data_IF_735589936910
#
_entry.id   IF_735589936910
#
_cell.length_a   1.000
_cell.length_b   1.000
_cell.length_c   1.000
_cell.angle_alpha   90.00
_cell.angle_beta   90.00
_cell.angle_gamma   90.00
#
_symmetry.space_group_name_H-M   'P 1'
#
loop_
_entity.id
_entity.type
_entity.pdbx_description
1 polymer ?
#
# COMPACT_ATOMS: atom_id res chain seq x y z
N UNK A 1 -29.73 -15.20 -10.11
CA UNK A 1 -28.44 -15.06 -9.73
C UNK A 1 -28.97 -14.61 -8.39
N UNK A 2 -28.86 -15.29 -7.19
CA UNK A 2 -28.86 -14.77 -5.80
C UNK A 2 -27.65 -14.00 -5.24
N UNK A 3 -27.89 -12.74 -5.39
CA UNK A 3 -26.73 -11.36 -4.78
C UNK A 3 -26.97 -12.31 -3.00
N UNK A 4 -25.35 -11.61 -2.85
CA UNK A 4 -25.21 -12.38 -1.70
C UNK A 4 -25.28 -11.32 -0.66
N UNK A 5 -25.65 -11.08 0.50
CA UNK A 5 -25.39 -10.17 1.42
C UNK A 5 -24.32 -10.80 2.80
N UNK A 6 -23.27 -9.55 2.99
CA UNK A 6 -22.43 -10.49 3.59
C UNK A 6 -21.79 -9.27 4.88
N UNK A 7 -22.01 -9.77 6.01
CA UNK A 7 -20.89 -8.75 7.16
C UNK A 7 -20.16 -8.30 6.83
N UNK A 8 -20.18 -6.71 7.11
CA UNK A 8 -19.40 -5.61 6.92
C UNK A 8 -19.19 -4.73 7.89
N UNK A 9 -17.99 -3.96 7.92
CA UNK A 9 -17.74 -2.21 8.61
C UNK A 9 -18.19 -1.34 7.43
N UNK A 10 -18.69 -0.19 7.83
CA UNK A 10 -18.51 0.74 6.62
C UNK A 10 -19.02 2.42 8.04
N UNK A 11 -18.64 3.31 6.50
CA UNK A 11 -18.87 4.28 7.00
C UNK A 11 -20.29 5.08 6.37
N UNK A 12 -21.09 5.25 7.18
CA UNK A 12 -22.58 5.77 6.61
C UNK A 12 -22.46 6.99 5.64
N UNK A 13 -21.51 8.20 6.37
CA UNK A 13 -21.70 9.27 5.93
C UNK A 13 -20.08 9.71 5.99
N UNK A 14 -19.42 10.61 5.46
CA UNK A 14 -18.15 11.13 5.43
C UNK A 14 -17.89 11.67 7.01
N UNK A 15 -16.86 11.18 7.31
CA UNK A 15 -16.21 11.35 9.30
C UNK A 15 -17.45 10.75 10.04
N UNK A 16 -18.32 9.96 9.56
CA UNK A 16 -18.97 9.20 10.23
C UNK A 16 -17.97 7.79 10.98
N UNK A 17 -18.24 7.87 12.26
CA UNK A 17 -18.00 6.16 12.88
C UNK A 17 -18.00 5.63 11.66
N UNK A 18 -17.14 4.23 11.58
CA UNK A 18 -17.05 3.07 11.36
C UNK A 18 -18.12 2.17 11.79
N UNK A 19 -19.70 1.66 11.02
CA UNK A 19 -20.92 0.58 11.91
C UNK A 19 -20.71 -0.83 11.27
N UNK A 20 -20.90 -1.62 12.18
CA UNK A 20 -21.15 -3.16 11.19
C UNK A 20 -23.14 -2.81 10.80
N UNK A 21 -22.55 -3.98 9.82
CA UNK A 21 -23.63 -3.94 8.85
C UNK A 21 -23.63 -5.02 8.07
N UNK A 22 -24.50 -5.17 6.73
CA UNK A 22 -23.97 -5.86 5.52
C UNK A 22 -24.54 -5.03 4.43
N UNK A 23 -23.85 -5.66 3.34
CA UNK A 23 -23.51 -5.12 1.79
C UNK A 23 -23.55 -6.39 1.03
N UNK A 24 -24.20 -5.77 0.00
CA UNK A 24 -24.73 -6.81 -1.13
C UNK A 24 -22.95 -7.34 -2.03
N UNK A 25 -22.88 -8.60 -2.40
CA UNK A 25 -22.01 -8.90 -3.01
C UNK A 25 -22.58 -9.67 -4.47
N UNK A 26 -22.03 -8.90 -5.91
CA UNK A 26 -22.41 -9.76 -6.64
C UNK A 26 -22.38 -11.25 -6.76
N UNK A 27 -23.13 -12.00 -7.71
CA UNK A 27 -22.68 -13.28 -7.90
C UNK A 27 -21.29 -13.77 -8.55
N UNK A 28 -20.83 -14.97 -8.19
CA UNK A 28 -19.59 -15.17 -9.10
C UNK A 28 -19.86 -15.69 -10.46
N UNK A 29 -19.48 -14.62 -11.09
CA UNK A 29 -19.54 -14.93 -12.43
C UNK A 29 -18.21 -15.21 -13.24
N UNK A 30 -18.03 -16.14 -14.75
CA UNK A 30 -17.79 -16.80 -15.46
C UNK A 30 -15.68 -16.92 -14.66
N UNK A 31 -15.69 -15.65 -14.57
CA UNK A 31 -13.70 -15.85 -14.40
C UNK A 31 -13.46 -15.10 -13.46
N UNK A 32 -14.63 -15.18 -12.25
CA UNK A 32 -14.75 -14.47 -10.76
C UNK A 32 -13.84 -15.61 -9.75
N UNK A 33 -13.47 -14.98 -8.68
CA UNK A 33 -13.16 -15.71 -7.47
C UNK A 33 -13.75 -15.14 -6.17
N UNK A 34 -14.32 -15.87 -5.48
CA UNK A 34 -15.24 -15.57 -4.33
C UNK A 34 -14.11 -15.60 -3.26
N UNK A 35 -13.45 -15.12 -2.10
CA UNK A 35 -12.84 -14.80 -1.32
C UNK A 35 -13.25 -14.80 0.05
N UNK A 36 -13.30 -15.84 1.22
CA UNK A 36 -13.27 -15.98 2.17
C UNK A 36 -12.28 -14.93 2.66
N UNK A 37 -12.30 -13.72 3.27
CA UNK A 37 -11.54 -12.92 3.78
C UNK A 37 -11.21 -13.06 5.05
N UNK A 38 -9.86 -13.20 5.73
CA UNK A 38 -9.15 -13.45 6.61
C UNK A 38 -8.90 -12.57 7.74
N UNK A 39 -8.25 -11.24 6.68
CA UNK A 39 -7.62 -10.26 6.93
C UNK A 39 -7.84 -9.02 5.92
N UNK A 40 -7.59 -8.01 7.07
CA UNK A 40 -7.83 -7.01 5.63
C UNK A 40 -6.98 -5.89 6.80
N UNK A 41 -5.88 -5.05 6.09
CA UNK A 41 -5.07 -4.24 6.56
C UNK A 41 -5.94 -2.63 6.91
N UNK A 42 -5.06 -2.37 7.52
CA UNK A 42 -5.44 -0.87 7.94
C UNK A 42 -4.95 0.11 7.06
N UNK A 43 -5.06 0.83 5.96
CA UNK A 43 -4.16 2.35 5.22
C UNK A 43 -4.56 3.21 5.57
N UNK A 44 -3.47 4.34 5.89
CA UNK A 44 -4.20 5.93 5.76
C UNK A 44 -5.40 6.53 4.81
N UNK A 45 -4.85 5.44 3.13
CA UNK A 45 -5.88 5.92 2.25
C UNK A 45 -7.62 5.51 2.51
N UNK A 46 -7.53 4.58 3.72
CA UNK A 46 -8.56 4.10 4.10
C UNK A 46 -9.57 5.43 5.08
N UNK A 47 -8.60 5.76 5.96
CA UNK A 47 -9.10 7.08 6.58
C UNK A 47 -9.33 8.51 5.54
N UNK A 48 -8.45 8.74 4.69
CA UNK A 48 -8.75 9.73 4.08
C UNK A 48 -9.77 9.51 3.20
N UNK A 49 -9.93 8.12 2.59
CA UNK A 49 -11.34 8.36 1.65
C UNK A 49 -12.73 7.91 2.74
N UNK A 50 -12.57 7.62 3.60
CA UNK A 50 -13.66 7.83 4.68
C UNK A 50 -14.23 9.00 5.13
N UNK A 51 -13.04 9.66 5.06
CA UNK A 51 -12.90 11.49 5.77
C UNK A 51 -13.74 12.36 4.41
N UNK A 52 -13.60 12.28 3.30
CA UNK A 52 -13.65 13.18 2.09
C UNK A 52 -12.67 13.38 2.04
N UNK A 53 -11.17 13.09 2.36
CA UNK A 53 -9.74 13.98 2.07
C UNK A 53 -8.95 14.19 0.68
N UNK A 54 -9.88 13.69 -0.30
CA UNK A 54 -9.10 13.64 -1.56
C UNK A 54 -10.25 13.56 -2.53
N UNK A 55 -11.69 14.61 -2.17
CA UNK A 55 -12.55 15.16 -2.83
C UNK A 55 -13.92 13.79 -1.91
N UNK A 56 -15.17 14.38 -2.91
CA UNK A 56 -16.32 13.39 -2.99
C UNK A 56 -16.13 11.65 -2.59
N UNK A 57 -16.43 11.36 -1.51
CA UNK A 57 -16.69 10.04 -1.95
C UNK A 57 -18.14 9.56 -2.28
N UNK A 58 -18.21 7.94 -2.42
CA UNK A 58 -19.71 7.16 -2.83
C UNK A 58 -20.05 6.53 -1.12
N UNK A 59 -21.05 6.84 -0.54
CA UNK A 59 -21.54 6.68 0.47
C UNK A 59 -22.63 5.23 0.46
N UNK A 60 -23.12 4.75 1.32
CA UNK A 60 -22.44 4.34 2.58
C UNK A 60 -20.52 3.47 1.65
N UNK A 61 -19.73 3.37 2.62
CA UNK A 61 -18.25 3.50 2.25
C UNK A 61 -18.16 2.34 2.87
N UNK A 62 -17.15 0.78 1.97
CA UNK A 62 -16.70 -0.24 2.90
C UNK A 62 -15.44 -0.09 2.55
N UNK A 63 -14.28 0.55 3.28
CA UNK A 63 -12.92 0.75 3.02
C UNK A 63 -12.19 -0.50 3.01
N UNK A 64 -10.90 -0.56 2.90
CA UNK A 64 -10.06 -1.94 2.84
C UNK A 64 -9.45 -2.02 1.39
N UNK A 65 -8.92 -2.19 1.47
CA UNK A 65 -7.90 -2.71 -0.42
C UNK A 65 -6.40 -3.64 -0.37
N UNK A 66 -6.25 -4.09 1.23
CA UNK A 66 -5.44 -4.77 1.83
C UNK A 66 -5.93 -6.40 2.02
N UNK A 67 -6.32 -6.54 1.50
CA UNK A 67 -7.18 -7.87 1.33
C UNK A 67 -6.16 -9.67 1.32
N UNK A 68 -6.55 -10.00 2.55
CA UNK A 68 -5.72 -11.85 2.27
C UNK A 68 -7.04 -12.57 3.21
N UNK A 69 -7.20 -13.77 2.32
CA UNK A 69 -8.23 -14.65 2.40
C UNK A 69 -7.52 -15.97 1.66
N UNK A 70 -8.66 -16.82 1.62
CA UNK A 70 -8.96 -18.53 1.20
C UNK A 70 -10.53 -18.57 0.22
N UNK A 71 -10.09 -18.48 -1.29
CA UNK A 71 -10.89 -19.19 -2.54
C UNK A 71 -11.58 -19.79 -1.34
N UNK A 72 -13.30 -19.46 -1.88
CA UNK A 72 -14.08 -20.09 -1.21
C UNK A 72 -14.91 -20.60 -2.20
N UNK A 73 -14.96 -20.22 -3.38
CA UNK A 73 -15.90 -20.53 -4.89
C UNK A 73 -14.74 -19.83 -5.80
N UNK A 74 -15.10 -20.35 -6.84
CA UNK A 74 -14.38 -20.26 -8.57
C UNK A 74 -15.85 -20.67 -9.60
N UNK A 75 -15.54 -19.30 -10.62
CA UNK A 75 -16.26 -19.14 -11.52
C UNK A 75 -15.66 -20.37 -12.36
N UNK A 76 -16.68 -21.04 -13.72
CA UNK A 76 -16.50 -21.95 -14.16
C UNK A 76 -15.28 -21.72 -15.29
N UNK A 77 -14.96 -20.61 -15.63
CA UNK A 77 -13.56 -20.09 -16.94
C UNK A 77 -12.83 -19.72 -16.07
N UNK A 78 -12.79 -19.78 -14.28
CA UNK A 78 -11.25 -19.67 -13.91
C UNK A 78 -10.10 -20.54 -14.14
N UNK A 79 -9.01 -20.58 -14.14
CA UNK A 79 -7.92 -21.35 -14.59
C UNK A 79 -6.78 -21.57 -13.59
N UNK A 80 -6.71 -20.19 -12.61
CA UNK A 80 -5.91 -19.85 -12.05
C UNK A 80 -5.77 -20.04 -10.52
N UNK A 81 -7.14 -20.02 -10.17
CA UNK A 81 -7.25 -20.21 -8.28
C UNK A 81 -8.22 -21.95 -8.80
N UNK A 82 -7.84 -22.48 -7.35
CA UNK A 82 -9.19 -23.22 -6.79
C UNK A 82 -9.59 -22.76 -5.52
N UNK A 83 -10.65 -23.78 -5.03
CA UNK A 83 -10.90 -23.18 -4.17
C UNK A 83 -10.05 -23.96 -2.54
N UNK A 84 -9.61 -23.20 -1.76
CA UNK A 84 -8.40 -23.30 -1.04
C UNK A 84 -7.21 -22.75 -1.20
N UNK A 85 -6.97 -21.96 -2.42
CA UNK A 85 -6.03 -21.37 -2.29
C UNK A 85 -6.29 -20.34 -1.23
N UNK A 86 -4.42 -19.44 -1.34
CA UNK A 86 -4.01 -18.55 -0.36
C UNK A 86 -4.43 -17.23 -1.42
N UNK A 87 -5.03 -16.12 -1.12
CA UNK A 87 -5.23 -15.39 -1.59
C UNK A 87 -5.35 -13.78 -1.39
N UNK A 88 -5.06 -12.84 -2.31
CA UNK A 88 -5.13 -11.56 -1.61
C UNK A 88 -5.48 -10.65 -3.08
N UNK A 89 -6.02 -9.19 -2.33
CA UNK A 89 -6.46 -8.51 -3.12
C UNK A 89 -6.21 -6.82 -3.26
N UNK A 90 -5.64 -5.99 -4.35
CA UNK A 90 -4.73 -5.18 -3.52
C UNK A 90 -5.48 -3.86 -4.10
N UNK A 91 -5.27 -2.85 -4.01
CA UNK A 91 -6.01 -1.42 -4.22
C UNK A 91 -6.97 -1.10 -5.39
N UNK A 92 -6.48 -2.63 -6.55
CA UNK A 92 -7.76 -2.41 -7.53
C UNK A 92 -8.32 -3.74 -8.10
N UNK A 93 -9.29 -3.59 -8.69
CA UNK A 93 -10.48 -4.59 -9.12
C UNK A 93 -10.41 -4.97 -10.19
N UNK A 94 -9.99 -3.70 -11.13
CA UNK A 94 -10.15 -4.55 -12.47
C UNK A 94 -9.63 -2.79 -13.73
N UNK A 95 -9.38 -2.86 -14.91
CA UNK A 95 -9.15 -1.44 -15.79
C UNK A 95 -9.43 -2.09 -17.06
N UNK A 96 -8.88 -1.11 -18.00
CA UNK A 96 -9.51 -1.67 -19.62
C UNK A 96 -8.91 -2.87 -20.13
N UNK A 97 -7.64 -3.29 -19.74
CA UNK A 97 -6.74 -4.41 -20.32
C UNK A 97 -6.51 -4.09 -21.57
N UNK A 98 -6.93 -3.34 -22.10
CA UNK A 98 -6.22 -2.77 -23.80
C UNK A 98 -5.23 -1.68 -23.78
N UNK A 99 -5.27 -0.37 -23.10
CA UNK A 99 -4.21 0.32 -23.42
C UNK A 99 -3.13 0.21 -23.47
N UNK A 100 -2.09 0.56 -23.53
CA UNK A 100 -0.49 0.54 -23.64
C UNK A 100 -0.43 0.00 -22.00
N UNK A 101 -0.86 1.19 -20.78
CA UNK A 101 0.02 0.72 -19.84
C UNK A 101 -0.48 -0.94 -19.06
N UNK A 102 -2.22 -1.35 -19.52
CA UNK A 102 -2.49 -2.18 -19.08
C UNK A 102 -1.76 -3.46 -20.02
N UNK A 103 -1.38 -3.08 -21.20
CA UNK A 103 -0.56 -4.30 -21.88
C UNK A 103 0.90 -4.87 -21.38
N UNK A 104 1.09 -3.49 -20.54
CA UNK A 104 2.20 -3.41 -20.13
C UNK A 104 2.88 -3.88 -18.98
N UNK A 105 1.15 -4.47 -18.19
CA UNK A 105 1.40 -5.12 -16.79
C UNK A 105 1.12 -3.79 -15.71
N UNK A 106 0.96 -2.34 -16.07
CA UNK A 106 0.90 -0.97 -15.32
C UNK A 106 -0.32 -1.14 -15.10
N UNK A 107 -1.60 -1.51 -14.67
CA UNK A 107 -3.09 -1.40 -14.80
C UNK A 107 -3.48 -0.84 -14.00
N UNK A 108 -2.40 -0.02 -12.66
CA UNK A 108 -2.62 1.17 -11.81
C UNK A 108 -2.18 2.54 -13.05
N UNK A 109 -1.71 2.46 -13.90
CA UNK A 109 -1.59 3.64 -14.73
C UNK A 109 -2.74 3.79 -16.22
N UNK A 110 -3.90 2.72 -15.60
CA UNK A 110 -4.66 2.19 -16.82
C UNK A 110 -5.21 3.84 -17.76
N UNK A 111 -5.04 4.32 -18.61
CA UNK A 111 -5.27 5.20 -19.41
C UNK A 111 -6.90 5.70 -18.77
N UNK A 112 -7.80 4.62 -19.67
CA UNK A 112 -9.06 4.73 -19.07
C UNK A 112 -9.79 4.54 -17.36
N UNK A 113 -8.68 4.54 -16.85
CA UNK A 113 -8.68 4.36 -14.93
C UNK A 113 -8.70 2.81 -14.97
N UNK A 114 -8.41 2.47 -14.00
CA UNK A 114 -8.81 1.42 -12.68
C UNK A 114 -10.21 1.49 -12.01
N UNK A 115 -10.48 0.51 -11.53
CA UNK A 115 -11.26 0.53 -10.63
C UNK A 115 -11.27 0.35 -9.58
N UNK A 116 -10.79 1.03 -8.45
CA UNK A 116 -10.41 0.84 -6.85
C UNK A 116 -11.67 -0.36 -6.76
N UNK A 117 -10.76 -0.95 -5.44
CA UNK A 117 -11.31 -1.96 -4.72
C UNK A 117 -12.56 -1.55 -3.49
N UNK A 118 -12.11 0.24 -3.46
CA UNK A 118 -13.74 0.29 -3.15
C UNK A 118 -13.60 1.86 -3.26
N UNK A 119 -14.72 2.75 -2.86
CA UNK A 119 -14.67 3.52 -3.01
C UNK A 119 -14.64 4.16 -4.76
N UNK A 120 -15.17 3.29 -5.60
CA UNK A 120 -15.22 3.32 -7.09
C UNK A 120 -16.23 2.59 -7.56
N UNK A 121 -16.80 3.29 -8.80
CA UNK A 121 -17.84 2.23 -9.80
C UNK A 121 -17.46 1.30 -10.62
N UNK A 122 -17.97 0.11 -10.42
CA UNK A 122 -17.76 -1.42 -11.15
C UNK A 122 -18.15 -1.52 -12.18
N UNK A 123 -17.76 -1.70 -13.10
CA UNK A 123 -17.75 -1.97 -14.67
C UNK A 123 -19.79 -2.83 -15.13
N UNK A 124 -19.71 -3.24 -13.53
CA UNK A 124 -21.58 -3.97 -13.49
C UNK A 124 -22.29 -2.40 -12.92
N UNK A 125 -22.00 -1.22 -12.97
CA UNK A 125 -22.15 0.02 -12.49
C UNK A 125 -22.58 -0.27 -11.09
N UNK A 126 -22.29 -0.21 -9.97
CA UNK A 126 -22.43 -0.83 -8.62
C UNK A 126 -21.07 0.02 -7.77
N UNK A 127 -21.41 0.12 -6.85
CA UNK A 127 -20.86 0.45 -6.10
C UNK A 127 -19.50 -0.37 -5.74
N UNK A 128 -17.94 -0.33 -5.60
CA UNK A 128 -17.12 -1.48 -4.96
C UNK A 128 -17.26 -1.06 -3.33
N UNK A 129 -17.32 -2.19 -2.81
CA UNK A 129 -16.94 -2.95 -1.56
C UNK A 129 -15.96 -3.51 -0.85
N UNK A 130 -15.14 -2.55 -0.31
CA UNK A 130 -13.41 -3.29 0.66
C UNK A 130 -13.55 -4.44 0.76
N UNK A 131 -12.12 -4.14 1.83
CA UNK A 131 -12.17 -5.98 2.43
C UNK A 131 -12.38 -5.81 4.21
N UNK A 132 -13.34 -4.61 4.51
CA UNK A 132 -13.61 -4.66 5.72
C UNK A 132 -14.95 -5.54 5.79
N UNK A 133 -15.14 -6.71 5.45
CA UNK A 133 -16.21 -7.30 5.29
C UNK A 133 -15.97 -9.11 5.02
N UNK A 134 -16.74 -10.04 5.72
CA UNK A 134 -16.54 -11.14 5.40
C UNK A 134 -15.34 -12.25 4.35
N UNK A 135 -16.42 -11.45 3.23
CA UNK A 135 -16.08 -11.99 1.62
C UNK A 135 -15.93 -10.95 0.54
N UNK A 136 -15.54 -11.20 -0.68
CA UNK A 136 -15.73 -10.23 -1.65
C UNK A 136 -15.18 -11.14 -2.85
N UNK A 137 -16.35 -10.73 -4.21
CA UNK A 137 -15.98 -10.95 -5.32
C UNK A 137 -14.99 -10.59 -6.11
N UNK A 138 -14.21 -10.67 -6.83
CA UNK A 138 -13.17 -10.51 -7.79
C UNK A 138 -12.53 -11.44 -9.30
N UNK A 139 -12.65 -10.75 -10.10
CA UNK A 139 -12.10 -11.15 -11.33
C UNK A 139 -10.74 -11.66 -11.32
N UNK A 140 -9.99 -13.01 -11.63
CA UNK A 140 -8.92 -13.63 -11.66
C UNK A 140 -7.80 -13.11 -11.55
N UNK A 141 -8.11 -12.04 -13.16
CA UNK A 141 -6.80 -11.45 -13.07
C UNK A 141 -6.54 -10.08 -11.91
N UNK A 142 -7.16 -10.10 -11.46
CA UNK A 142 -6.64 -9.16 -9.94
C UNK A 142 -6.80 -9.98 -8.56
N UNK A 143 -6.88 -11.23 -8.56
CA UNK A 143 -6.57 -12.11 -7.47
C UNK A 143 -5.14 -12.83 -7.68
N UNK A 144 -4.30 -12.38 -6.46
CA UNK A 144 -2.74 -12.51 -6.45
C UNK A 144 -2.82 -13.76 -5.67
N UNK A 145 -2.13 -14.57 -5.96
CA UNK A 145 -1.47 -16.14 -5.29
C UNK A 145 -0.58 -15.52 -3.44
N UNK A 146 -0.77 -15.53 -2.35
CA UNK A 146 0.16 -14.98 -1.22
C UNK A 146 0.67 -16.64 -0.87
N UNK A 147 2.07 -16.57 -1.40
CA UNK A 147 2.78 -17.82 -1.06
C UNK A 147 2.88 -18.51 0.38
N UNK A 148 3.32 -19.30 0.72
CA UNK A 148 3.15 -20.01 2.02
C UNK A 148 4.01 -19.68 2.89
N UNK A 149 5.31 -19.24 2.44
CA UNK A 149 6.64 -18.09 3.05
C UNK A 149 5.86 -17.18 4.06
N UNK A 150 5.09 -16.67 3.99
CA UNK A 150 4.16 -15.46 4.81
C UNK A 150 2.93 -15.50 5.55
N UNK A 151 2.60 -14.84 6.40
CA UNK A 151 1.22 -15.42 7.16
C UNK A 151 0.28 -14.47 6.61
N UNK A 152 -0.72 -15.42 6.16
CA UNK A 152 -1.97 -14.36 5.74
C UNK A 152 -1.92 -12.63 6.14
N UNK A 153 -2.22 -12.42 7.18
CA UNK A 153 -2.33 -11.33 8.03
C UNK A 153 -1.16 -10.21 8.09
N UNK A 154 0.37 -11.15 7.94
CA UNK A 154 1.59 -10.31 7.77
C UNK A 154 1.45 -10.31 6.31
N UNK A 155 0.89 -10.57 4.96
CA UNK A 155 0.76 -9.89 3.90
C UNK A 155 -0.22 -9.24 3.43
N UNK A 156 -1.14 -9.17 4.21
CA UNK A 156 -2.25 -8.17 3.87
C UNK A 156 -1.79 -6.85 3.90
N UNK A 157 -0.73 -6.20 4.43
CA UNK A 157 -0.42 -4.77 3.94
C UNK A 157 0.83 -4.95 2.96
N UNK A 158 1.37 -5.84 3.02
CA UNK A 158 1.68 -5.96 1.36
C UNK A 158 1.49 -5.76 -0.21
N UNK A 159 -0.38 -5.71 0.42
CA UNK A 159 -0.46 -5.81 -1.00
C UNK A 159 -1.09 -3.81 -1.34
N UNK A 160 -0.50 -3.06 -0.70
CA UNK A 160 -0.55 -1.30 -0.66
C UNK A 160 0.68 -0.94 -0.40
N UNK A 161 1.25 -1.35 1.14
CA UNK A 161 2.66 -0.66 1.80
C UNK A 161 3.43 -1.49 0.99
N UNK A 162 3.82 -2.95 1.13
CA UNK A 162 4.71 -3.98 -0.18
C UNK A 162 4.59 -3.46 -1.16
N UNK A 163 3.67 -3.08 -2.20
CA UNK A 163 4.00 -2.87 -3.65
C UNK A 163 4.29 -1.62 -3.67
N UNK A 164 3.69 -0.60 -3.27
CA UNK A 164 4.09 1.05 -3.24
C UNK A 164 5.60 1.26 -2.93
N UNK A 165 6.13 0.58 -2.23
CA UNK A 165 7.57 0.68 -2.08
C UNK A 165 8.58 -0.24 -2.74
N UNK A 166 8.45 -1.46 -2.86
CA UNK A 166 8.72 -2.16 -3.93
C UNK A 166 9.07 -1.46 -5.45
N UNK A 167 7.69 -1.34 -6.05
CA UNK A 167 7.13 -0.81 -7.05
C UNK A 167 8.81 0.58 -7.48
N UNK A 168 8.93 1.40 -7.06
CA UNK A 168 9.97 2.31 -6.86
C UNK A 168 11.35 1.94 -6.31
N UNK A 169 11.74 0.70 -5.84
CA UNK A 169 12.85 0.11 -5.21
C UNK A 169 13.46 -0.90 -6.97
N UNK A 170 12.92 -1.14 -6.94
CA UNK A 170 12.82 -2.09 -8.51
C UNK A 170 12.76 -0.80 -9.68
N UNK A 171 12.15 -0.43 -10.16
CA UNK A 171 12.26 0.81 -11.09
C UNK A 171 13.69 1.41 -10.97
N UNK A 172 14.15 2.18 -9.43
CA UNK A 172 15.25 2.93 -9.72
C UNK A 172 16.33 1.76 -9.68
N UNK A 173 16.35 0.14 -9.56
CA UNK A 173 17.15 -0.60 -9.25
C UNK A 173 18.36 -0.28 -7.68
N UNK A 174 17.17 0.19 -7.07
CA UNK A 174 17.48 -0.25 -5.26
C UNK A 174 18.55 -1.37 -5.62
N UNK A 175 19.58 -1.60 -4.68
CA UNK A 175 20.30 -2.75 -4.49
C UNK A 175 22.06 -2.32 -4.51
N UNK A 176 22.51 -3.49 -4.75
CA UNK A 176 24.20 -3.36 -4.19
C UNK A 176 24.88 -2.58 -4.48
N UNK A 177 25.73 -1.53 -3.66
CA UNK A 177 26.13 -0.66 -4.00
C UNK A 177 25.69 1.32 -4.28
N UNK A 178 24.49 0.79 -4.28
CA UNK A 178 23.50 2.05 -3.64
C UNK A 178 22.89 2.83 -2.50
N UNK A 179 23.10 3.70 -2.30
CA UNK A 179 22.72 4.62 -1.14
C UNK A 179 21.03 4.84 -0.89
N UNK A 180 20.61 4.02 -0.37
CA UNK A 180 18.53 4.34 -0.40
C UNK A 180 18.30 5.15 0.94
N UNK A 181 17.73 6.43 0.62
CA UNK A 181 17.13 6.27 2.03
C UNK A 181 15.55 6.76 1.85
N UNK A 182 15.14 6.39 2.88
CA UNK A 182 14.03 6.01 3.30
C UNK A 182 13.53 6.85 4.49
N UNK A 183 12.56 7.78 3.80
CA UNK A 183 12.08 9.49 4.41
C UNK A 183 10.63 8.77 5.03
N UNK A 184 10.85 9.01 6.59
CA UNK A 184 9.45 8.72 7.23
C UNK A 184 9.67 6.76 7.76
N UNK A 185 9.35 6.23 9.08
CA UNK A 185 9.11 5.17 9.45
C UNK A 185 8.11 4.71 9.67
N UNK A 186 7.15 4.31 8.80
CA UNK A 186 5.08 4.47 9.23
C UNK A 186 5.03 2.62 8.55
N UNK A 187 3.61 3.23 7.83
CA UNK A 187 3.06 1.60 7.03
C UNK A 187 4.13 1.47 6.37
N UNK A 188 4.19 2.41 5.27
CA UNK A 188 4.93 2.30 3.99
C UNK A 188 6.38 2.20 4.30
N UNK A 189 6.90 3.35 4.97
CA UNK A 189 8.43 3.05 5.46
C UNK A 189 8.73 1.94 5.61
N UNK A 190 8.60 0.98 6.99
CA UNK A 190 8.76 -0.05 7.69
C UNK A 190 9.30 -1.29 6.16
N UNK A 191 8.24 -1.27 5.37
CA UNK A 191 8.55 -2.16 4.69
C UNK A 191 9.37 -1.54 2.98
N UNK A 192 9.63 -0.07 3.01
CA UNK A 192 10.46 0.19 2.04
C UNK A 192 11.95 0.06 2.97
N UNK A 193 12.26 0.00 4.08
CA UNK A 193 13.51 -0.67 4.67
C UNK A 193 13.69 -1.93 4.48
N UNK A 194 12.51 -2.76 4.66
CA UNK A 194 12.99 -4.19 4.92
C UNK A 194 13.20 -4.53 3.51
N UNK A 195 12.74 -4.18 2.34
CA UNK A 195 12.47 -4.58 1.42
C UNK A 195 13.60 -3.92 -0.01
N UNK A 196 14.34 -2.76 0.62
CA UNK A 196 15.45 -2.49 0.33
C UNK A 196 17.15 -3.08 0.60
N UNK A 197 16.71 -3.14 2.21
CA UNK A 197 17.59 -3.86 2.56
C UNK A 197 17.73 -5.72 1.77
N UNK A 198 17.03 -6.12 1.89
CA UNK A 198 16.78 -7.27 1.03
C UNK A 198 17.53 -7.30 -0.78
N UNK A 199 17.32 -6.38 -1.06
CA UNK A 199 17.37 -6.28 -2.50
C UNK A 199 19.22 -5.77 -2.22
N UNK A 200 19.53 -6.03 -1.26
CA UNK A 200 21.20 -5.55 -1.06
C UNK A 200 21.90 -3.73 -1.26
N UNK A 201 20.82 -2.64 -0.97
CA UNK A 201 21.17 -1.59 -0.79
C UNK A 201 21.67 -1.29 0.58
N UNK A 202 22.56 -0.38 0.71
CA UNK A 202 22.45 0.44 2.15
C UNK A 202 21.96 1.23 2.16
N UNK A 203 20.58 1.26 3.71
CA UNK A 203 19.52 1.67 3.97
C UNK A 203 19.90 2.99 5.03
N UNK A 204 19.56 4.40 4.55
CA UNK A 204 19.20 5.23 5.68
C UNK A 204 17.86 5.51 6.08
N UNK A 205 17.57 4.64 7.04
CA UNK A 205 15.85 5.75 7.59
C UNK A 205 16.46 7.19 7.98
N UNK A 206 15.31 8.46 7.57
CA UNK A 206 15.07 9.64 7.83
C UNK A 206 13.89 9.97 8.65
N UNK A 207 13.88 9.89 9.75
CA UNK A 207 12.73 9.96 10.19
C UNK A 207 12.68 11.75 11.47
N UNK A 208 11.54 12.19 11.37
CA UNK A 208 11.91 13.23 12.58
C UNK A 208 12.52 13.30 13.30
N UNK A 209 12.25 12.23 14.53
CA UNK A 209 12.81 12.15 15.51
C UNK A 209 13.54 10.50 15.48
N UNK A 210 14.81 10.20 16.57
CA UNK A 210 14.92 9.14 17.19
C UNK A 210 14.35 7.92 17.90
N UNK A 211 12.67 8.67 17.96
CA UNK A 211 12.58 7.24 19.34
C UNK A 211 12.31 5.89 18.64
N UNK A 212 12.39 5.88 16.87
CA UNK A 212 11.81 4.54 16.34
C UNK A 212 13.52 4.19 15.21
N UNK A 213 14.36 4.53 16.15
CA UNK A 213 16.15 4.21 15.34
C UNK A 213 16.05 2.57 15.81
N UNK A 214 16.16 2.18 16.71
CA UNK A 214 15.94 0.70 17.20
C UNK A 214 15.50 -0.09 16.30
N UNK A 215 14.01 0.39 15.93
CA UNK A 215 13.02 -1.03 15.03
C UNK A 215 13.88 -0.39 13.86
N UNK A 216 14.18 0.31 12.96
CA UNK A 216 15.03 0.57 11.91
C UNK A 216 15.82 0.11 11.96
N UNK A 217 17.08 -0.03 12.60
CA UNK A 217 17.97 -0.66 12.45
C UNK A 217 17.59 -2.60 12.97
N UNK A 218 16.38 -2.81 13.33
CA UNK A 218 16.33 -4.13 13.19
C UNK A 218 15.73 -4.46 11.75
N UNK A 219 15.02 -3.79 11.16
CA UNK A 219 14.34 -4.05 10.20
C UNK A 219 15.24 -4.00 8.71
N UNK A 220 16.56 -3.55 9.26
CA UNK A 220 17.37 -4.09 8.36
C UNK A 220 18.04 -2.57 7.61
N UNK A 221 17.93 -1.29 7.94
CA UNK A 221 18.69 -0.14 7.88
C UNK A 221 19.78 0.12 8.61
N UNK A 222 21.23 0.10 7.51
CA UNK A 222 22.46 0.71 7.93
C UNK A 222 22.59 1.77 9.20
N UNK A 223 21.64 3.02 8.55
CA UNK A 223 21.96 4.06 9.40
C UNK A 223 20.48 4.36 9.67
N UNK A 224 20.43 5.54 10.93
CA UNK A 224 19.34 6.31 10.98
C UNK A 224 19.55 7.52 11.41
N UNK A 225 18.78 8.79 11.03
CA UNK A 225 19.29 10.27 11.53
C UNK A 225 17.86 11.02 11.28
N UNK A 226 17.76 11.98 12.38
CA UNK A 226 16.67 12.96 13.14
C UNK A 226 16.78 14.13 11.69
N UNK A 227 15.62 14.07 11.12
CA UNK A 227 15.49 15.31 10.78
C UNK A 227 15.24 16.41 10.92
N UNK A 228 14.63 16.54 12.26
CA UNK A 228 14.76 17.81 13.07
C UNK A 228 15.80 18.38 13.91
N UNK A 229 17.52 17.56 13.56
CA UNK A 229 18.04 17.96 13.72
C UNK A 229 18.53 18.63 12.04
N UNK A 230 18.86 19.61 12.16
CA UNK A 230 19.46 20.58 11.01
C UNK A 230 20.76 20.07 10.95
N UNK A 231 21.60 19.48 10.87
CA UNK A 231 23.08 18.97 10.69
C UNK A 231 22.58 17.80 10.27
N UNK A 232 22.02 17.02 10.37
CA UNK A 232 21.38 15.68 9.24
C UNK A 232 21.90 15.92 7.83
N UNK A 233 21.10 17.53 7.89
CA UNK A 233 21.28 17.67 6.52
C UNK A 233 22.69 18.48 5.70
N UNK A 234 23.37 18.81 6.63
CA UNK A 234 24.55 19.11 6.51
C UNK A 234 25.63 17.90 5.93
N UNK A 235 25.05 16.79 6.87
CA UNK A 235 26.37 15.70 7.09
C UNK A 235 26.20 14.62 5.58
N UNK A 236 24.60 14.42 5.52
CA UNK A 236 23.94 14.06 4.75
C UNK A 236 23.87 14.37 2.78
N UNK A 237 24.62 15.56 3.02
CA UNK A 237 24.32 16.30 1.44
C UNK A 237 24.98 15.31 0.36
N UNK A 238 24.57 15.38 -0.59
CA UNK A 238 25.37 14.66 -1.72
C UNK A 238 25.31 13.35 -1.57
N UNK A 239 24.54 12.81 -0.46
CA UNK A 239 24.68 11.00 -0.22
C UNK A 239 23.87 9.56 -0.87
N UNK A 240 23.05 10.34 -1.49
CA UNK A 240 22.29 9.38 -1.71
C UNK A 240 21.82 9.51 -3.14
N UNK A 241 21.39 7.60 -3.70
CA UNK A 241 21.32 7.29 -5.20
C UNK A 241 19.58 7.34 -5.56
N UNK A 242 19.09 7.14 -4.10
CA UNK A 242 17.86 7.61 -4.51
C UNK A 242 17.13 7.41 -2.82
N UNK A 243 16.19 8.18 -3.12
CA UNK A 243 15.28 8.85 -1.66
C UNK A 243 14.28 8.20 -1.90
N UNK A 244 13.68 7.06 -1.17
CA UNK A 244 11.89 6.83 -1.00
C UNK A 244 10.75 7.59 0.01
N UNK A 245 10.53 8.88 -0.44
CA UNK A 245 9.24 9.80 0.37
C UNK A 245 7.84 8.97 0.45
N UNK A 246 7.90 8.42 1.63
CA UNK A 246 6.52 7.47 2.26
C UNK A 246 5.76 9.12 3.21
N UNK A 247 5.71 10.34 3.20
CA UNK A 247 5.54 11.24 4.28
C UNK A 247 4.19 11.73 3.65
N UNK A 248 3.31 11.77 4.32
CA UNK A 248 1.94 12.37 3.67
C UNK A 248 1.73 13.35 4.35
N UNK A 249 2.76 14.09 4.92
CA UNK A 249 2.66 16.04 5.32
C UNK A 249 3.30 16.43 4.50
N UNK A 250 3.38 17.92 4.19
CA UNK A 250 4.46 18.42 3.68
C UNK A 250 5.83 18.39 3.87
N UNK A 251 6.67 18.33 2.86
CA UNK A 251 8.18 18.36 3.48
C UNK A 251 8.90 19.60 2.57
N UNK A 252 9.80 19.83 3.53
CA UNK A 252 10.94 20.34 2.43
C UNK A 252 11.31 20.10 1.41
N UNK A 253 11.07 20.31 0.35
CA UNK A 253 11.13 19.46 -0.79
C UNK A 253 12.88 19.04 -1.24
N UNK A 254 13.41 21.19 -1.20
CA UNK A 254 14.48 21.59 -1.40
C UNK A 254 15.62 20.84 -0.75
N UNK A 255 15.48 20.85 0.86
CA UNK A 255 16.42 20.22 1.96
C UNK A 255 16.22 18.44 1.45
N UNK A 256 15.88 17.88 1.48
CA UNK A 256 15.63 16.31 1.12
C UNK A 256 16.54 16.11 -0.50
N UNK A 257 15.98 17.17 -1.87
CA UNK A 257 16.59 16.98 -2.89
C UNK A 257 18.21 17.45 -2.72
N UNK A 258 18.41 17.89 -1.72
CA UNK A 258 19.99 18.18 -1.36
C UNK A 258 20.83 16.94 -0.91
N UNK A 259 20.54 15.87 -0.31
CA UNK A 259 20.93 15.10 -0.35
C UNK A 259 21.25 14.28 -0.95
N UNK A 260 20.61 14.08 -2.74
CA UNK A 260 21.06 13.69 -3.44
C UNK A 260 22.28 13.86 -4.40
N UNK A 261 22.91 12.58 -5.14
CA UNK A 261 23.97 12.60 -5.66
C UNK A 261 23.70 13.12 -6.81
N UNK A 262 24.54 13.52 -7.85
CA UNK A 262 24.21 13.91 -9.28
C UNK A 262 23.57 12.40 -9.47
N UNK A 263 22.58 12.59 -10.50
CA UNK A 263 21.26 12.22 -11.25
C UNK A 263 21.11 10.75 -10.08
N UNK A 264 21.10 11.55 -9.12
CA UNK A 264 20.49 10.65 -7.73
C UNK A 264 18.52 11.27 -7.99
N UNK A 265 17.95 10.14 -7.87
CA UNK A 265 16.22 10.10 -7.81
C UNK A 265 15.45 10.47 -6.15
N UNK A 266 14.19 11.53 -5.99
CA UNK A 266 13.62 10.96 -4.73
C UNK A 266 12.12 11.18 -5.58
N UNK A 267 11.71 9.72 -5.09
CA UNK A 267 10.37 9.60 -5.59
C UNK A 267 9.63 9.49 -4.18
N UNK A 268 8.56 10.35 -4.60
CA UNK A 268 7.28 10.84 -3.57
C UNK A 268 6.28 9.39 -3.69
N UNK A 269 5.55 8.57 -2.61
CA UNK A 269 4.60 7.43 -2.78
C UNK A 269 3.79 8.39 -1.25
N UNK A 270 3.91 9.38 -0.42
CA UNK A 270 3.29 9.78 0.41
C UNK A 270 2.30 10.81 -0.27
N UNK A 271 1.18 10.99 0.48
CA UNK A 271 0.00 11.55 -0.52
C UNK A 271 -0.69 12.78 0.53
N UNK A 272 0.42 14.14 0.59
CA UNK A 272 -0.43 14.90 1.41
C UNK A 272 -1.53 15.75 0.88
N UNK A 273 -2.47 16.24 1.41
CA UNK A 273 -3.76 17.01 1.31
C UNK A 273 -3.63 18.33 0.57
N UNK A 274 -2.13 18.77 1.16
CA UNK A 274 -2.19 20.28 0.73
C UNK A 274 -0.87 20.20 -0.84
N UNK A 275 -0.94 20.56 -1.33
CA UNK A 275 0.54 21.36 -2.13
C UNK A 275 1.74 21.33 -1.69
N UNK A 276 2.79 21.02 -2.43
CA UNK A 276 4.02 21.74 -1.95
C UNK A 276 4.94 22.53 -2.93
N UNK A 277 5.87 23.21 -2.12
CA UNK A 277 6.91 24.03 -3.17
C UNK A 277 7.89 23.23 -3.50
N UNK A 278 8.90 24.18 -4.59
CA UNK A 278 9.67 23.21 -5.49
C UNK A 278 10.72 24.26 -5.78
N UNK A 279 12.05 24.28 -5.26
CA UNK A 279 12.80 25.34 -6.48
C UNK A 279 13.50 24.53 -7.36
N UNK A 280 12.93 24.71 -8.24
CA UNK A 280 13.80 24.04 -9.32
C UNK A 280 15.27 24.15 -9.82
N UNK A 281 15.76 25.08 -9.21
CA UNK A 281 17.12 25.51 -9.21
C UNK A 281 17.79 24.31 -8.06
N UNK A 282 17.28 23.41 -7.33
CA UNK A 282 17.28 22.38 -6.59
C UNK A 282 17.37 21.23 -6.60
N UNK A 283 16.49 20.73 -8.11
CA UNK A 283 16.90 20.26 -9.52
C UNK A 283 17.88 20.33 -10.54
N UNK A 284 18.07 21.27 -11.14
CA UNK A 284 19.33 21.93 -12.24
C UNK A 284 20.52 21.21 -11.19
N UNK A 285 20.52 21.86 -10.55
CA UNK A 285 21.84 21.66 -10.14
C UNK A 285 22.63 20.68 -10.01
N UNK A 286 22.37 19.06 -10.08
CA UNK A 286 22.42 18.30 -9.86
C UNK A 286 21.94 16.53 -11.00
N UNK A 287 21.17 17.43 -11.91
CA UNK A 287 20.72 16.42 -13.08
C UNK A 287 19.86 15.68 -11.90
N UNK A 288 19.18 15.67 -11.37
CA UNK A 288 18.29 14.97 -10.31
C UNK A 288 17.07 14.94 -10.39
N UNK A 289 16.05 13.84 -10.08
CA UNK A 289 14.83 13.47 -10.45
C UNK A 289 14.06 13.57 -9.47
N UNK A 290 12.94 14.05 -9.48
CA UNK A 290 11.69 14.09 -8.45
C UNK A 290 10.50 13.13 -9.78
N UNK A 291 10.37 12.50 -8.79
CA UNK A 291 9.63 11.55 -9.61
C UNK A 291 8.09 11.11 -8.32
N UNK A 292 6.81 10.18 -9.15
CA UNK A 292 6.00 10.17 -8.16
C UNK A 292 6.01 8.56 -8.47
N UNK A 293 5.72 7.56 -7.94
CA UNK A 293 5.00 6.28 -7.71
C UNK A 293 3.64 5.58 -7.26
N UNK A 294 2.81 5.13 -7.73
CA UNK A 294 1.82 4.75 -6.80
C UNK A 294 1.55 2.72 -7.12
N UNK A 295 1.00 2.60 -6.21
CA UNK A 295 1.12 0.80 -5.67
C UNK A 295 1.50 0.24 -7.12
N UNK A 296 1.67 -0.49 -7.42
CA UNK A 296 2.03 -1.73 -8.95
C UNK A 296 1.12 -2.19 -9.40
N UNK A 297 1.62 -2.43 -10.77
CA UNK A 297 0.83 -3.38 -11.43
C UNK A 297 0.48 -4.89 -10.94
N UNK A 298 -0.61 -5.72 -11.23
CA UNK A 298 -0.74 -7.13 -10.82
C UNK A 298 0.26 -8.31 -11.12
N UNK A 299 1.13 -7.88 -12.29
CA UNK A 299 2.23 -8.63 -12.02
C UNK A 299 3.35 -8.33 -10.78
N UNK A 300 3.73 -6.94 -10.99
CA UNK A 300 4.52 -6.51 -10.06
C UNK A 300 4.77 -7.14 -8.94
N UNK A 301 2.81 -6.76 -8.82
CA UNK A 301 2.69 -7.32 -7.33
C UNK A 301 2.71 -9.01 -6.49
N UNK A 302 2.45 -9.70 -7.80
CA UNK A 302 2.56 -10.81 -7.75
C UNK A 302 4.49 -11.45 -7.43
N UNK A 303 5.07 -10.75 -8.05
CA UNK A 303 6.75 -10.52 -8.03
C UNK A 303 7.35 -10.53 -6.77
N UNK A 304 6.61 -9.29 -6.44
CA UNK A 304 6.98 -8.61 -4.63
C UNK A 304 6.59 -9.33 -3.37
N UNK A 305 4.83 -10.37 -4.06
CA UNK A 305 4.86 -10.85 -3.17
C UNK A 305 5.70 -12.23 -2.81
N UNK A 306 6.44 -12.43 -3.92
CA UNK A 306 7.18 -13.92 -4.32
C UNK A 306 8.48 -13.80 -3.60
N UNK A 307 9.17 -12.37 -4.07
CA UNK A 307 10.26 -11.95 -3.76
C UNK A 307 10.40 -11.53 -1.78
N UNK A 308 9.40 -11.02 -0.98
CA UNK A 308 8.68 -11.16 0.40
C UNK A 308 8.77 -12.45 0.50
N UNK A 309 8.12 -13.28 0.13
CA UNK A 309 8.66 -14.45 0.81
C UNK A 309 9.61 -15.70 0.58
N UNK A 310 10.41 -15.19 -0.59
CA UNK A 310 11.91 -15.94 -0.55
C UNK A 310 12.76 -15.36 0.31
N UNK A 311 12.32 -14.29 0.85
CA UNK A 311 12.92 -13.46 2.07
C UNK A 311 12.88 -13.22 3.13
N UNK A 312 11.52 -14.09 3.61
CA UNK A 312 10.81 -14.18 4.65
C UNK A 312 10.11 -12.82 4.86
N UNK A 313 9.81 -11.95 4.47
CA UNK A 313 9.45 -10.52 4.49
C UNK A 313 7.72 -10.33 4.84
N UNK A 314 7.35 -10.34 6.07
CA UNK A 314 5.78 -9.91 6.09
C UNK A 314 5.85 -8.71 7.08
N UNK A 315 4.69 -7.83 6.51
CA UNK A 315 4.67 -6.83 7.44
C UNK A 315 4.68 -7.14 9.10
N UNK A 316 5.39 -5.79 9.79
CA UNK A 316 5.06 -5.44 11.45
C UNK A 316 3.66 -5.23 11.60
N UNK A 317 2.82 -6.32 12.20
CA UNK A 317 1.36 -5.80 12.68
C UNK A 317 1.08 -5.55 13.79
N UNK A 318 -0.12 -5.28 14.27
CA UNK A 318 -0.80 -5.00 15.08
C UNK A 318 -2.05 -5.75 14.74
N UNK A 319 -2.72 -7.09 15.13
CA UNK A 319 -3.76 -7.42 15.03
C UNK A 319 -5.05 -7.02 15.85
N UNK A 320 -6.28 -6.91 15.01
CA UNK A 320 -7.24 -6.24 15.84
C UNK A 320 -8.31 -7.34 15.88
N UNK A 321 -9.70 -6.81 16.55
CA UNK A 321 -10.93 -7.13 16.34
C UNK A 321 -11.43 -6.15 15.72
N UNK A 322 -12.30 -6.27 14.97
CA UNK A 322 -13.09 -5.06 13.89
C UNK A 322 -13.68 -4.31 14.41
N UNK A 323 -14.18 -4.49 16.17
CA UNK A 323 -15.04 -3.64 16.97
C UNK A 323 -13.53 -2.73 17.49
N UNK A 324 -12.49 -3.06 17.37
CA UNK A 324 -11.71 -2.13 17.04
C UNK A 324 -11.54 -0.88 16.38
N UNK A 325 -12.19 -0.78 15.04
CA UNK A 325 -11.43 -0.18 14.12
C UNK A 325 -11.45 1.29 14.45
N UNK A 326 -12.47 1.71 14.78
CA UNK A 326 -12.74 2.84 14.97
C UNK A 326 -11.53 3.65 15.74
N UNK A 327 -11.19 3.09 17.14
CA UNK A 327 -9.84 3.52 17.81
C UNK A 327 -8.65 3.03 17.15
N UNK A 328 -8.40 2.14 16.00
CA UNK A 328 -7.31 2.18 15.47
C UNK A 328 -6.85 2.97 14.19
N UNK A 329 -8.09 3.43 13.63
CA UNK A 329 -8.22 4.56 12.86
C UNK A 329 -7.50 6.52 13.50
N UNK A 330 -7.75 6.54 14.72
CA UNK A 330 -7.33 7.47 15.65
C UNK A 330 -5.79 7.24 15.95
N UNK A 331 -5.38 6.40 16.50
CA UNK A 331 -4.25 5.68 16.52
C UNK A 331 -3.22 5.69 15.49
N UNK A 332 -4.23 5.28 14.02
CA UNK A 332 -3.04 5.62 12.94
C UNK A 332 -2.48 7.17 12.55
N UNK A 333 -3.95 8.27 12.60
CA UNK A 333 -3.48 9.48 12.78
C UNK A 333 -2.53 9.72 13.47
N UNK A 334 -2.52 9.42 14.69
CA UNK A 334 -1.42 9.83 15.93
C UNK A 334 -0.34 9.48 15.60
N UNK A 335 0.06 8.68 14.70
CA UNK A 335 1.32 7.37 14.77
C UNK A 335 1.57 6.71 15.50
N UNK A 336 0.66 5.89 16.32
CA UNK A 336 0.74 5.04 17.46
C UNK A 336 0.44 3.84 16.96
N UNK A 337 1.36 3.10 15.83
CA UNK A 337 1.04 1.55 15.76
C UNK A 337 2.52 1.69 15.42
N UNK A 338 2.62 -0.05 15.52
CA UNK A 338 4.19 -0.77 15.13
C UNK A 338 3.92 -1.74 13.97
N UNK A 339 3.61 -1.67 12.73
CA UNK A 339 3.96 -0.80 12.02
C UNK A 339 2.34 -0.45 11.00
N UNK A 340 1.56 -1.45 11.17
CA UNK A 340 0.13 -1.82 10.64
C UNK A 340 -0.55 -2.22 11.52
N UNK A 341 -2.01 -1.96 11.48
CA UNK A 341 -3.03 -2.57 11.76
C UNK A 341 -3.67 -3.33 11.27
N UNK A 342 -3.96 -4.79 11.23
CA UNK A 342 -4.81 -5.02 10.56
C UNK A 342 -5.92 -6.22 11.25
N UNK A 343 -7.30 -6.07 10.94
CA UNK A 343 -8.50 -6.57 10.75
C UNK A 343 -8.46 -8.24 10.98
N UNK A 344 -8.91 -8.75 12.00
CA UNK A 344 -9.36 -10.61 12.04
C UNK A 344 -10.91 -10.07 11.32
N UNK A 345 -11.17 -10.56 10.54
CA UNK A 345 -11.99 -10.47 10.26
C UNK A 345 -13.77 -11.62 10.27
N UNK A 346 -12.74 -12.40 10.95
CA UNK A 346 -13.64 -13.70 11.57
C UNK A 346 -14.30 -12.88 13.27
N UNK A 347 -14.30 -11.87 13.11
CA UNK A 347 -14.77 -10.86 14.12
C UNK A 347 -16.11 -10.03 13.86
N UNK A 348 -16.12 -10.25 12.55
CA UNK A 348 -16.44 -9.05 12.09
C UNK A 348 -17.87 -9.34 12.23
#
# INVERSE_FOLDING_TARGET
MTVTTVAAYAAPTPKAPLERTTVPRRPVGEHDVLIDIKYAGICHSDIHQARNGWGEGIFPMVPGHEIAGVVAEVGPGVTRFAVGDRVGVGCMVDSCRECENCKAGLEQYCSEGNVGTYNAIGKDGEPTYGGYSTHVVVDENYTLRIPEGIALDEAAPLLCAGITTYSPLAHWNAGPGKRVAIVGLGGLGHMGVKIAHALGAEVTVLSQTLRKEADGLKLGADHYFATSDPKTFEQLKGSFDLIISTVSAPLPLDAYLALLKTDGAMVNVGAPEEPVSLNLFSVIGGRKTLAGSGIGGIRETQEMLDFCARHSLGAEIELIRADQINEAYERVLASDVRYRFVIDTATI
#
